data_IF_984954327160
#
_entry.id   IF_984954327160
#
_cell.length_a   1.000
_cell.length_b   1.000
_cell.length_c   1.000
_cell.angle_alpha   90.00
_cell.angle_beta   90.00
_cell.angle_gamma   90.00
#
_symmetry.space_group_name_H-M   'P 1'
#
loop_
_entity.id
_entity.type
_entity.pdbx_description
1 polymer ?
#
# COMPACT_ATOMS: atom_id res chain seq x y z
N UNK A 1 78.89 24.23 -10.49
CA UNK A 1 77.36 23.46 -10.27
C UNK A 1 76.82 24.79 -9.06
N UNK A 2 75.65 25.91 -9.45
CA UNK A 2 75.70 26.64 -8.31
C UNK A 2 74.54 25.85 -7.76
N UNK A 3 74.48 25.83 -6.19
CA UNK A 3 73.28 25.21 -5.75
C UNK A 3 72.36 25.87 -5.78
N UNK A 4 71.06 25.58 -5.83
CA UNK A 4 69.73 26.62 -5.75
C UNK A 4 69.83 26.78 -4.33
N UNK A 5 69.48 28.43 -4.41
CA UNK A 5 69.57 29.04 -3.08
C UNK A 5 68.22 28.40 -2.56
N UNK A 6 68.35 28.79 -0.86
CA UNK A 6 67.22 28.06 -0.02
C UNK A 6 66.30 28.45 -0.09
N UNK A 7 66.10 30.12 -0.97
CA UNK A 7 64.77 31.07 -0.88
C UNK A 7 64.01 30.35 -2.59
N UNK A 8 64.93 30.08 -3.68
CA UNK A 8 64.29 28.93 -4.57
C UNK A 8 63.78 27.77 -4.49
N UNK A 9 64.02 26.90 -3.33
CA UNK A 9 64.23 25.90 -3.24
C UNK A 9 62.47 26.21 -2.18
N UNK A 10 62.06 27.10 -1.27
CA UNK A 10 60.84 27.88 -0.42
C UNK A 10 60.21 28.05 -1.64
N UNK A 11 60.29 28.82 -2.75
CA UNK A 11 59.75 29.25 -3.17
C UNK A 11 58.21 28.23 -4.52
N UNK A 12 59.67 27.08 -5.22
CA UNK A 12 59.23 25.86 -5.13
C UNK A 12 58.84 25.09 -4.30
N UNK A 13 58.52 24.90 -3.51
CA UNK A 13 57.53 24.03 -2.14
C UNK A 13 56.58 24.90 -2.13
N UNK A 14 56.46 26.10 -1.88
CA UNK A 14 55.24 27.09 -1.99
C UNK A 14 54.43 26.97 -3.06
N UNK A 15 54.71 27.11 -4.56
CA UNK A 15 53.61 26.78 -5.72
C UNK A 15 53.52 25.25 -5.79
N UNK A 16 53.93 24.14 -5.43
CA UNK A 16 53.38 22.83 -5.36
C UNK A 16 52.61 23.13 -4.17
N UNK A 17 52.97 23.27 -2.96
CA UNK A 17 51.77 22.88 -2.18
C UNK A 17 49.84 24.47 -2.07
N UNK A 18 50.62 25.31 -3.10
CA UNK A 18 49.49 26.40 -3.58
C UNK A 18 48.39 25.39 -4.87
N UNK A 19 49.00 24.37 -5.46
CA UNK A 19 48.55 23.54 -6.43
C UNK A 19 47.75 22.31 -5.75
N UNK A 20 48.66 21.56 -5.47
CA UNK A 20 48.15 20.23 -4.24
C UNK A 20 46.78 21.01 -3.25
N UNK A 21 46.98 22.15 -2.78
CA UNK A 21 45.40 22.10 -1.88
C UNK A 21 44.22 22.44 -2.31
N UNK A 22 44.32 23.21 -3.55
CA UNK A 22 42.70 23.06 -4.35
C UNK A 22 42.33 22.19 -4.95
N UNK A 23 43.52 21.13 -5.25
CA UNK A 23 43.30 20.07 -5.95
C UNK A 23 42.65 18.66 -4.84
N UNK A 24 43.36 18.75 -3.66
CA UNK A 24 43.07 18.16 -2.71
C UNK A 24 41.30 18.98 -2.24
N UNK A 25 41.00 19.56 -2.04
CA UNK A 25 39.78 20.37 -1.73
C UNK A 25 38.88 19.93 -3.03
N UNK A 26 38.82 20.06 -4.10
CA UNK A 26 38.03 19.95 -5.45
C UNK A 26 37.61 18.50 -5.12
N UNK A 27 38.94 17.53 -4.83
CA UNK A 27 38.37 16.21 -4.75
C UNK A 27 38.11 15.84 -4.00
N UNK A 28 37.97 16.07 -2.33
CA UNK A 28 37.33 16.28 -1.53
C UNK A 28 35.63 16.56 -1.56
N UNK A 29 35.42 17.79 -2.09
CA UNK A 29 34.53 17.79 -2.57
C UNK A 29 33.74 17.14 -3.39
N UNK A 30 33.77 16.32 -4.41
CA UNK A 30 33.70 15.50 -5.16
C UNK A 30 33.29 14.17 -4.58
N UNK A 31 34.32 13.71 -3.34
CA UNK A 31 33.83 12.81 -2.81
C UNK A 31 32.68 12.80 -1.98
N UNK A 32 32.29 13.76 -1.09
CA UNK A 32 31.36 14.22 -0.71
C UNK A 32 30.20 14.33 -1.71
N UNK A 33 30.07 14.90 -2.40
CA UNK A 33 28.75 14.59 -3.51
C UNK A 33 28.45 13.69 -4.00
N UNK A 34 29.91 12.87 -4.42
CA UNK A 34 29.11 11.11 -4.79
C UNK A 34 28.61 10.81 -3.50
N UNK A 35 29.22 10.69 -2.22
CA UNK A 35 28.69 9.93 -1.08
C UNK A 35 27.04 9.96 -1.01
N UNK A 36 26.68 11.82 -1.18
CA UNK A 36 25.35 12.18 -1.02
C UNK A 36 24.68 11.59 -2.22
N UNK A 37 25.22 11.45 -3.62
CA UNK A 37 24.40 10.87 -4.73
C UNK A 37 24.17 9.30 -4.27
N UNK A 38 24.82 8.70 -3.62
CA UNK A 38 24.95 7.28 -3.60
C UNK A 38 23.82 6.90 -2.56
N UNK A 39 23.69 7.90 -1.46
CA UNK A 39 22.75 7.51 -0.43
C UNK A 39 21.45 8.10 -1.12
N UNK A 40 21.33 9.06 -1.92
CA UNK A 40 19.88 9.38 -2.67
C UNK A 40 19.73 8.47 -3.16
N UNK A 41 20.49 7.59 -3.86
CA UNK A 41 19.92 6.37 -5.38
C UNK A 41 19.87 5.54 -4.52
N UNK A 42 20.49 4.65 -3.21
CA UNK A 42 20.17 3.71 -2.19
C UNK A 42 18.42 4.14 -1.53
N UNK A 43 18.08 5.09 -1.05
CA UNK A 43 16.74 5.44 -0.95
C UNK A 43 15.74 5.54 -2.00
N UNK A 44 16.16 5.74 -3.02
CA UNK A 44 15.39 6.12 -3.85
C UNK A 44 14.92 4.13 -4.85
N UNK A 45 16.26 3.62 -4.37
CA UNK A 45 16.05 2.48 -4.30
C UNK A 45 15.19 0.86 -3.68
N UNK A 46 15.58 1.20 -2.20
CA UNK A 46 15.03 0.90 -1.07
C UNK A 46 13.43 1.63 -1.07
N UNK A 47 13.13 2.43 -1.82
CA UNK A 47 11.31 3.21 -2.31
C UNK A 47 11.05 2.28 -3.35
N UNK A 48 11.56 2.09 -4.45
CA UNK A 48 11.15 0.87 -5.77
C UNK A 48 10.87 0.06 -5.05
N UNK A 49 12.05 -0.85 -4.37
CA UNK A 49 12.07 -2.26 -3.84
C UNK A 49 10.36 -2.36 -3.22
N UNK A 50 10.14 -1.83 -1.99
CA UNK A 50 9.34 -1.57 -1.49
C UNK A 50 8.03 -1.19 -2.19
N UNK A 51 8.01 -0.58 -2.99
CA UNK A 51 7.19 -0.02 -4.63
C UNK A 51 6.62 -1.38 -4.99
N UNK A 52 7.80 -1.98 -5.52
CA UNK A 52 7.22 -3.20 -6.16
C UNK A 52 6.95 -4.60 -5.49
N UNK A 53 7.27 -4.92 -4.22
CA UNK A 53 6.78 -5.73 -3.87
C UNK A 53 5.80 -5.57 -3.34
N UNK A 54 5.25 -4.68 -3.13
CA UNK A 54 3.90 -3.88 -2.36
C UNK A 54 2.84 -4.17 -3.99
N UNK A 55 2.93 -3.68 -5.02
CA UNK A 55 2.31 -4.09 -5.86
C UNK A 55 1.99 -5.59 -6.37
N UNK A 56 2.67 -6.81 -6.16
CA UNK A 56 2.71 -7.89 -6.30
C UNK A 56 1.97 -8.11 -5.53
N UNK A 57 1.72 -7.86 -4.26
CA UNK A 57 0.97 -8.36 -3.49
C UNK A 57 -0.43 -8.31 -3.54
N UNK A 58 -0.84 -7.20 -4.35
CA UNK A 58 -2.29 -6.50 -4.26
C UNK A 58 -2.39 -7.07 -5.85
N UNK A 59 -1.44 -7.37 -6.84
CA UNK A 59 -1.97 -7.91 -7.63
C UNK A 59 -2.52 -9.26 -7.88
N UNK A 60 -2.06 -9.90 -6.71
CA UNK A 60 -2.86 -11.16 -6.27
C UNK A 60 -4.11 -11.72 -5.49
N UNK A 61 -4.34 -10.28 -5.04
CA UNK A 61 -5.50 -10.15 -4.42
C UNK A 61 -6.83 -10.99 -5.36
N UNK A 62 -7.31 -9.97 -6.67
CA UNK A 62 -8.37 -11.05 -7.25
C UNK A 62 -8.23 -12.03 -7.33
N UNK A 63 -7.19 -12.88 -7.96
CA UNK A 63 -6.87 -14.49 -7.86
C UNK A 63 -7.36 -15.19 -6.62
N UNK A 64 -6.65 -14.55 -5.40
CA UNK A 64 -6.97 -15.10 -4.26
C UNK A 64 -8.39 -15.47 -4.17
N UNK A 65 -8.77 -14.23 -4.43
CA UNK A 65 -10.83 -13.99 -4.11
C UNK A 65 -11.83 -15.16 -5.23
N UNK A 66 -10.81 -15.10 -6.40
CA UNK A 66 -11.53 -16.26 -7.14
C UNK A 66 -11.28 -17.31 -7.18
N UNK A 67 -10.30 -17.88 -6.39
CA UNK A 67 -10.24 -19.38 -5.67
C UNK A 67 -11.10 -19.33 -4.94
N UNK A 68 -11.26 -18.27 -4.10
CA UNK A 68 -11.80 -18.70 -2.45
C UNK A 68 -13.19 -18.59 -3.29
N UNK A 69 -14.20 -18.07 -4.07
CA UNK A 69 -15.56 -18.15 -4.56
C UNK A 69 -15.92 -19.60 -4.98
N UNK A 70 -14.82 -20.62 -5.36
CA UNK A 70 -14.83 -21.89 -5.81
C UNK A 70 -15.01 -22.62 -4.74
N UNK A 71 -14.50 -22.42 -3.54
CA UNK A 71 -14.62 -22.85 -2.35
C UNK A 71 -15.91 -23.56 -1.28
N UNK A 72 -16.27 -24.53 -0.91
CA UNK A 72 -17.16 -25.29 -0.71
C UNK A 72 -18.23 -24.81 0.72
N UNK A 73 -16.86 -24.17 1.47
CA UNK A 73 -17.17 -22.96 2.44
C UNK A 73 -16.42 -21.95 1.67
N UNK A 74 -17.72 -20.39 1.14
CA UNK A 74 -17.50 -19.25 0.92
C UNK A 74 -17.09 -18.78 2.38
N UNK A 75 -17.76 -18.59 3.18
CA UNK A 75 -17.32 -17.71 4.28
C UNK A 75 -16.48 -18.00 5.32
N UNK A 76 -15.94 -19.18 5.37
CA UNK A 76 -14.84 -18.86 6.34
C UNK A 76 -13.55 -19.23 5.17
N UNK A 77 -14.06 -19.20 4.23
CA UNK A 77 -12.78 -19.05 3.03
C UNK A 77 -12.31 -17.14 3.06
N UNK A 78 -13.26 -16.57 3.48
CA UNK A 78 -12.81 -14.88 3.22
C UNK A 78 -12.58 -14.16 4.16
N UNK A 79 -13.43 -15.41 5.15
CA UNK A 79 -12.20 -14.52 6.74
C UNK A 79 -10.92 -15.21 6.79
N UNK A 80 -10.60 -15.98 6.17
CA UNK A 80 -9.25 -16.32 6.17
C UNK A 80 -8.22 -15.35 5.14
N UNK A 81 -9.04 -14.98 3.88
CA UNK A 81 -8.55 -14.07 2.65
C UNK A 81 -8.35 -12.88 3.62
N UNK A 82 -9.49 -12.18 4.42
CA UNK A 82 -9.46 -10.97 5.39
C UNK A 82 -8.84 -11.35 6.22
N UNK A 83 -8.06 -12.26 7.28
CA UNK A 83 -7.19 -12.27 8.05
C UNK A 83 -5.75 -12.56 7.66
N UNK A 84 -5.63 -13.25 6.09
CA UNK A 84 -4.41 -12.75 5.42
C UNK A 84 -4.16 -11.63 4.97
N UNK A 85 -4.84 -10.92 4.10
CA UNK A 85 -4.63 -9.82 3.74
C UNK A 85 -4.47 -8.66 4.78
N UNK A 86 -4.72 -8.39 6.07
CA UNK A 86 -4.48 -7.91 7.40
C UNK A 86 -3.10 -8.06 7.83
N UNK A 87 -2.71 -9.08 7.59
CA UNK A 87 -1.27 -9.57 8.31
C UNK A 87 -0.35 -9.49 7.02
N UNK A 88 -0.37 -9.41 5.57
CA UNK A 88 0.42 -9.52 4.60
C UNK A 88 0.03 -8.13 4.15
N UNK A 89 -0.33 -7.37 3.97
CA UNK A 89 -0.32 -6.10 3.47
C UNK A 89 -0.90 -4.72 4.75
N UNK A 90 -0.16 -4.15 4.34
CA UNK A 90 -0.13 -3.11 5.62
C UNK A 90 -1.76 -2.01 5.44
N UNK A 91 -2.91 -2.52 5.63
CA UNK A 91 -4.36 -2.54 5.45
C UNK A 91 -4.59 -2.83 6.99
N UNK A 92 -5.54 -1.60 7.06
CA UNK A 92 -6.59 -1.66 8.68
C UNK A 92 -7.59 -1.95 8.52
N UNK A 93 -8.30 -2.35 7.85
CA UNK A 93 -9.90 -3.51 7.95
C UNK A 93 -9.46 -3.75 6.57
N UNK A 94 -9.92 -5.52 6.23
CA UNK A 94 -10.53 -5.85 4.97
C UNK A 94 -12.38 -6.40 5.67
N UNK A 95 -12.59 -6.00 4.46
CA UNK A 95 -14.71 -6.55 4.79
C UNK A 95 -14.82 -6.95 3.12
N UNK A 96 -16.09 -7.93 3.87
CA UNK A 96 -17.13 -8.34 2.57
C UNK A 96 -18.30 -8.22 2.72
N UNK A 97 -19.18 -8.13 1.59
CA UNK A 97 -20.42 -8.18 1.56
C UNK A 97 -20.44 -9.44 0.71
N UNK A 98 -21.46 -10.36 1.32
CA UNK A 98 -22.35 -11.47 0.36
C UNK A 98 -23.94 -11.42 0.61
N UNK A 99 -24.11 -11.70 -1.12
CA UNK A 99 -26.09 -11.98 -1.24
C UNK A 99 -25.93 -13.37 -0.78
N UNK A 100 -26.83 -13.55 0.05
CA UNK A 100 -26.98 -14.81 0.99
C UNK A 100 -28.59 -15.35 0.30
N UNK A 101 -28.87 -16.16 0.58
CA UNK A 101 -30.48 -16.66 0.07
C UNK A 101 -32.04 -15.93 0.59
N UNK A 102 -30.94 -15.12 1.99
CA UNK A 102 -32.21 -14.16 2.73
C UNK A 102 -31.85 -13.30 2.97
N UNK A 103 -31.13 -12.53 1.61
CA UNK A 103 -30.70 -11.09 2.24
C UNK A 103 -29.29 -10.36 1.61
N UNK A 104 -28.61 -10.19 2.81
CA UNK A 104 -26.99 -9.80 2.65
C UNK A 104 -26.25 -10.08 3.90
N UNK A 105 -25.17 -10.84 3.96
CA UNK A 105 -24.21 -10.87 4.92
C UNK A 105 -23.19 -9.78 4.83
N UNK A 106 -22.95 -8.79 6.11
CA UNK A 106 -21.71 -8.03 6.16
C UNK A 106 -20.51 -8.66 7.06
N UNK A 107 -19.55 -8.96 6.39
CA UNK A 107 -18.37 -9.34 7.49
C UNK A 107 -17.05 -7.99 7.49
N UNK A 108 -16.67 -8.05 8.61
CA UNK A 108 -15.28 -6.78 8.90
C UNK A 108 -14.33 -7.51 9.49
N UNK A 109 -13.11 -8.02 9.34
CA UNK A 109 -11.89 -8.26 10.24
C UNK A 109 -11.19 -6.66 10.38
N UNK A 110 -10.27 -7.09 11.66
CA UNK A 110 -9.28 -5.40 11.57
C UNK A 110 -8.43 -6.13 13.04
N UNK A 111 -7.09 -5.16 12.75
CA UNK A 111 -6.21 -5.40 13.52
C UNK A 111 -6.58 -5.06 15.11
N UNK A 112 -7.64 -4.12 15.41
CA UNK A 112 -7.41 -3.35 16.72
C UNK A 112 -8.93 -2.85 17.14
N UNK A 113 -9.26 -2.27 17.83
CA UNK A 113 -10.91 -1.31 17.60
C UNK A 113 -10.81 -0.15 17.08
N UNK A 114 -12.00 -0.19 16.45
CA UNK A 114 -12.44 0.83 15.39
C UNK A 114 -13.86 1.55 15.72
N UNK A 115 -14.01 2.54 15.36
CA UNK A 115 -15.21 3.62 15.59
C UNK A 115 -16.16 2.93 14.99
N UNK A 116 -17.56 3.35 15.31
CA UNK A 116 -18.92 2.68 15.16
C UNK A 116 -18.77 3.29 13.27
N UNK A 117 -18.30 4.82 13.26
CA UNK A 117 -18.38 5.57 12.07
C UNK A 117 -17.54 5.05 11.06
N UNK A 118 -16.36 4.08 11.21
CA UNK A 118 -15.31 3.69 10.12
C UNK A 118 -16.21 2.44 10.30
N UNK A 119 -17.16 1.20 10.82
CA UNK A 119 -17.81 0.19 10.66
C UNK A 119 -18.84 0.57 9.79
N UNK A 120 -19.66 1.63 9.77
CA UNK A 120 -21.25 2.07 9.00
C UNK A 120 -20.26 2.10 7.33
N UNK A 121 -19.07 3.30 7.27
CA UNK A 121 -18.24 3.38 6.52
C UNK A 121 -17.88 2.76 5.25
N UNK A 122 -17.50 1.43 6.22
CA UNK A 122 -16.69 0.23 5.33
C UNK A 122 -18.10 -0.70 4.89
N UNK A 123 -18.88 -0.67 5.57
CA UNK A 123 -20.26 -1.17 4.99
C UNK A 123 -20.61 -0.61 4.20
N UNK A 124 -21.20 0.58 4.01
CA UNK A 124 -21.44 1.32 3.09
C UNK A 124 -20.84 1.53 1.56
N UNK A 125 -19.38 1.40 1.34
CA UNK A 125 -18.33 1.14 0.39
C UNK A 125 -18.73 -0.07 -0.29
N UNK A 126 -19.05 -1.30 0.59
CA UNK A 126 -18.70 -2.42 -0.26
C UNK A 126 -19.81 -2.64 -1.10
N UNK A 127 -21.48 -2.32 0.11
CA UNK A 127 -22.66 -2.10 -0.40
C UNK A 127 -22.42 -1.18 -2.02
N UNK A 128 -21.99 0.08 -1.86
CA UNK A 128 -21.63 0.66 -3.43
C UNK A 128 -21.26 -0.02 -4.22
N UNK A 129 -20.20 -0.76 -3.96
CA UNK A 129 -19.46 -1.36 -5.06
C UNK A 129 -20.20 -2.36 -5.32
N UNK A 130 -20.90 -3.19 -4.84
CA UNK A 130 -21.76 -4.68 -5.28
C UNK A 130 -22.74 -4.15 -6.07
N UNK A 131 -23.28 -2.92 -5.68
CA UNK A 131 -24.54 -2.24 -6.55
C UNK A 131 -24.05 -1.69 -8.20
N UNK A 132 -22.98 -1.28 -7.67
CA UNK A 132 -22.29 -0.76 -9.31
C UNK A 132 -22.09 -1.88 -10.33
N UNK A 133 -21.70 -3.19 -9.50
CA UNK A 133 -20.72 -4.06 -10.23
C UNK A 133 -22.48 -4.66 -10.79
N UNK A 134 -23.59 -4.84 -9.88
CA UNK A 134 -24.66 -5.26 -10.90
C UNK A 134 -25.35 -4.64 -11.40
N UNK A 135 -25.03 -3.30 -11.72
CA UNK A 135 -26.24 -2.16 -12.42
C UNK A 135 -27.59 -1.84 -11.66
N UNK A 136 -27.44 -1.86 -10.33
CA UNK A 136 -28.61 -1.44 -9.27
C UNK A 136 -28.12 -0.52 -8.65
N UNK A 137 -29.28 0.15 -9.05
CA UNK A 137 -29.19 1.82 -9.45
C UNK A 137 -30.01 2.82 -8.00
N UNK A 138 -30.65 2.07 -6.99
CA UNK A 138 -31.57 1.98 -6.05
C UNK A 138 -30.62 2.59 -4.70
N UNK A 139 -31.12 3.61 -3.94
CA UNK A 139 -31.00 4.15 -3.38
C UNK A 139 -30.74 3.42 -1.80
N UNK A 140 -31.60 2.58 -2.00
CA UNK A 140 -31.94 1.91 -0.17
C UNK A 140 -30.87 1.41 0.20
N UNK A 141 -30.74 1.45 1.45
CA UNK A 141 -29.67 0.44 2.40
C UNK A 141 -29.79 -0.68 2.08
N UNK A 142 -28.93 -1.60 1.78
CA UNK A 142 -28.31 -2.96 1.56
C UNK A 142 -28.31 -3.26 3.45
N UNK A 143 -29.37 -3.83 4.04
CA UNK A 143 -29.50 -4.41 5.16
C UNK A 143 -28.63 -5.69 5.02
N UNK A 144 -27.70 -5.53 6.30
CA UNK A 144 -26.74 -6.81 6.32
C UNK A 144 -26.74 -7.00 7.99
N UNK A 145 -26.76 -8.30 8.11
CA UNK A 145 -25.98 -8.74 9.36
C UNK A 145 -24.75 -8.13 9.59
N UNK A 146 -24.19 -7.82 10.65
CA UNK A 146 -23.03 -7.59 10.59
C UNK A 146 -22.30 -7.86 11.97
N UNK A 147 -20.47 -8.48 11.33
CA UNK A 147 -19.58 -9.43 12.22
C UNK A 147 -18.76 -8.50 11.83
N UNK A 148 -17.76 -8.16 13.27
CA UNK A 148 -16.88 -7.32 13.51
C UNK A 148 -15.57 -8.68 14.00
N UNK A 149 -14.82 -9.22 13.22
CA UNK A 149 -13.55 -9.96 13.81
C UNK A 149 -12.19 -9.34 14.04
N UNK A 150 -11.45 -9.78 15.40
CA UNK A 150 -10.02 -9.26 15.21
C UNK A 150 -10.02 -8.27 16.74
N UNK A 151 -11.39 -7.49 16.43
CA UNK A 151 -11.51 -6.14 17.46
C UNK A 151 -12.54 -5.81 17.57
N UNK A 152 -13.18 -4.38 18.32
CA UNK A 152 -14.27 -4.43 19.30
C UNK A 152 -14.30 -2.20 18.15
N UNK A 153 -16.01 -2.22 18.86
CA UNK A 153 -15.93 -0.89 18.58
C UNK A 153 -15.93 0.11 20.10
N UNK A 154 -15.09 0.59 19.65
CA UNK A 154 -14.39 1.65 20.81
C UNK A 154 -14.68 3.38 20.24
N UNK A 155 -14.82 4.11 20.89
CA UNK A 155 -14.80 5.62 20.86
C UNK A 155 -13.54 6.29 20.41
N UNK A 156 -12.23 5.63 20.56
CA UNK A 156 -11.31 5.96 20.68
C UNK A 156 -10.58 5.08 19.33
N UNK A 157 -11.04 4.05 18.64
CA UNK A 157 -10.79 3.10 17.59
C UNK A 157 -10.54 4.17 16.55
N UNK A 158 -9.51 3.36 15.49
CA UNK A 158 -9.53 4.04 14.36
C UNK A 158 -10.91 4.34 13.62
N UNK A 159 -11.19 6.06 13.02
CA UNK A 159 -12.22 7.44 12.70
C UNK A 159 -12.06 7.11 11.61
N UNK A 160 -11.33 7.18 10.76
CA UNK A 160 -10.99 7.45 9.34
C UNK A 160 -10.68 6.81 8.17
N UNK A 161 -11.26 6.63 7.09
CA UNK A 161 -10.27 5.66 5.70
C UNK A 161 -9.35 6.76 5.09
N UNK A 162 -8.25 6.32 4.63
CA UNK A 162 -7.58 7.05 3.91
C UNK A 162 -7.95 6.41 2.59
N UNK A 163 -8.28 5.28 1.97
CA UNK A 163 -8.73 5.15 1.11
C UNK A 163 -9.56 3.61 0.81
N UNK A 164 -9.94 3.70 -0.35
CA UNK A 164 -10.73 1.62 -0.63
C UNK A 164 -10.73 1.07 -1.74
N UNK A 165 -10.34 -0.25 -1.53
CA UNK A 165 -10.34 -0.76 -3.14
C UNK A 165 -11.66 -1.97 -3.00
N UNK A 166 -11.81 -2.02 -3.61
CA UNK A 166 -13.49 -2.88 -3.71
C UNK A 166 -13.13 -3.91 -4.81
N UNK A 167 -13.25 -5.09 -5.00
CA UNK A 167 -13.44 -6.29 -5.60
C UNK A 167 -14.83 -7.15 -5.78
N UNK A 168 -15.32 -7.60 -6.86
CA UNK A 168 -16.18 -8.49 -6.92
C UNK A 168 -16.07 -10.07 -6.75
N UNK A 169 -16.83 -10.13 -5.57
CA UNK A 169 -16.56 -12.04 -5.48
C UNK A 169 -17.17 -12.06 -6.36
N UNK A 170 -16.87 -12.90 -7.22
CA UNK A 170 -17.50 -13.81 -8.86
C UNK A 170 -17.16 -15.45 -8.81
N UNK A 171 -18.62 -16.09 -8.60
CA UNK A 171 -18.74 -17.30 -8.98
C UNK A 171 -19.06 -17.62 -10.83
N UNK A 172 -18.03 -17.71 -11.72
CA UNK A 172 -18.29 -17.74 -12.78
C UNK A 172 -18.53 -16.54 -13.83
N UNK A 173 -19.72 -16.05 -14.19
CA UNK A 173 -20.20 -14.99 -14.34
C UNK A 173 -21.64 -14.20 -13.42
N UNK A 174 -22.23 -14.89 -12.46
CA UNK A 174 -22.58 -14.83 -11.49
C UNK A 174 -21.63 -13.87 -10.27
N UNK A 175 -22.35 -12.73 -9.95
CA UNK A 175 -21.55 -11.60 -8.60
C UNK A 175 -22.22 -12.29 -7.85
N UNK A 176 -21.30 -12.74 -6.25
CA UNK A 176 -21.98 -13.33 -5.05
C UNK A 176 -21.70 -12.00 -4.21
N UNK A 177 -21.05 -11.48 -4.56
CA UNK A 177 -20.35 -9.84 -3.11
C UNK A 177 -19.56 -9.03 -3.88
N UNK A 178 -19.57 -8.51 -2.76
CA UNK A 178 -18.12 -7.54 -2.83
C UNK A 178 -17.00 -7.94 -1.83
N UNK A 179 -16.05 -7.77 -2.06
CA UNK A 179 -14.60 -7.97 -1.09
C UNK A 179 -13.70 -6.44 -0.81
N UNK A 180 -13.74 -5.71 -0.09
CA UNK A 180 -13.09 -4.30 0.20
C UNK A 180 -11.73 -4.58 1.44
N UNK A 181 -10.95 -3.58 0.74
CA UNK A 181 -9.74 -3.38 1.87
C UNK A 181 -9.52 -1.45 2.12
N UNK A 182 -9.30 -1.94 3.24
CA UNK A 182 -9.22 -0.53 3.65
C UNK A 182 -7.50 -0.13 4.01
N UNK A 183 -7.28 0.61 3.72
CA UNK A 183 -5.75 1.07 4.06
C UNK A 183 -5.09 2.76 4.39
N UNK A 184 -4.59 2.95 4.69
CA UNK A 184 -3.26 4.70 4.36
C UNK A 184 -3.34 5.11 2.97
N UNK A 185 -3.38 6.29 3.14
CA UNK A 185 -3.65 7.17 1.96
C UNK A 185 -1.86 6.35 0.52
N UNK A 186 -0.96 6.40 0.99
CA UNK A 186 0.01 5.79 0.70
C UNK A 186 0.31 4.79 -0.31
N UNK A 187 -0.33 3.79 0.71
CA UNK A 187 -0.40 2.51 -0.14
C UNK A 187 -1.78 2.30 -1.05
N UNK A 188 -2.72 2.99 -1.65
CA UNK A 188 -3.62 3.18 -1.95
C UNK A 188 -3.71 4.09 -3.28
N UNK A 189 -3.24 5.11 -2.84
CA UNK A 189 -2.25 6.09 -3.80
C UNK A 189 -1.62 5.52 -5.00
N UNK A 190 -0.92 4.43 -4.81
CA UNK A 190 -0.02 4.14 -5.82
C UNK A 190 -0.79 3.88 -7.30
N UNK A 191 0.05 4.71 -8.30
CA UNK A 191 -0.11 4.11 -9.73
C UNK A 191 -0.27 2.59 -9.46
N UNK A 192 0.15 1.58 -9.16
CA UNK A 192 -0.05 0.18 -9.34
C UNK A 192 -1.48 -0.19 -8.59
N UNK A 193 -1.77 -0.03 -7.70
CA UNK A 193 -3.35 0.01 -7.51
C UNK A 193 -4.67 0.34 -8.16
N UNK A 194 -3.52 1.31 -9.66
CA UNK A 194 -4.94 1.66 -10.45
C UNK A 194 -5.28 0.46 -11.46
N UNK A 195 -4.37 -0.92 -11.32
CA UNK A 195 -4.98 -1.98 -12.12
C UNK A 195 -5.70 -2.28 -11.83
N UNK A 196 -6.67 -2.21 -10.32
CA UNK A 196 -7.67 -2.73 -9.84
C UNK A 196 -8.74 -1.64 -10.79
N UNK A 197 -8.67 -0.76 -10.76
CA UNK A 197 -10.34 0.50 -10.90
C UNK A 197 -9.82 0.16 -12.92
N UNK A 198 -8.93 -0.06 -13.72
CA UNK A 198 -9.02 -0.09 -15.26
C UNK A 198 -9.56 -1.58 -15.57
N UNK A 199 -8.91 -2.89 -14.88
CA UNK A 199 -9.63 -4.18 -15.18
C UNK A 199 -11.35 -4.73 -15.81
N UNK A 200 -12.02 -3.62 -15.02
CA UNK A 200 -13.34 -4.18 -15.55
C UNK A 200 -13.75 -3.22 -16.84
N UNK A 201 -13.23 -3.58 -17.82
CA UNK A 201 -13.48 -3.37 -18.97
C UNK A 201 -14.13 -5.14 -19.70
#
# INVERSE_FOLDING_TARGET
>A
MNEPSALDAYFNIGIVLLCFFPAALIFIKYKLKTARLVKVLREKEAALESGVSYVKKWQSVPEILTHVSMLTDLQESLDLAAGYFLRTVDISCASYLLKISNGYLYRVAVLGNITRGFADKSRHAASAHYRETIGDTSDEEILTEQAITGGGLDETGLSDFFGTVCIPIRNKDQVLGSFCVFGTSDSLKNPETKLFTTGCR
#
